data_IF_363128124589
#
_entry.id   IF_363128124589
#
_cell.length_a   1.000
_cell.length_b   1.000
_cell.length_c   1.000
_cell.angle_alpha   90.00
_cell.angle_beta   90.00
_cell.angle_gamma   90.00
#
_symmetry.space_group_name_H-M   'P 1'
#
loop_
_entity.id
_entity.type
_entity.pdbx_description
1 polymer ?
#
# COMPACT_ATOMS: atom_id res chain seq x y z
N UNK A 1 -16.94 -4.39 4.33
CA UNK A 1 -15.64 -5.24 4.32
C UNK A 1 -14.86 -4.77 5.18
N UNK A 2 -14.28 -5.89 5.65
CA UNK A 2 -13.15 -5.34 6.71
C UNK A 2 -12.23 -4.69 6.31
N UNK A 3 -11.78 -4.01 8.09
CA UNK A 3 -10.44 -2.97 7.81
C UNK A 3 -9.38 -3.44 6.97
N UNK A 4 -8.19 -2.67 6.54
CA UNK A 4 -7.13 -3.03 5.56
C UNK A 4 -5.99 -2.51 6.95
N UNK A 5 -5.32 -2.98 8.07
CA UNK A 5 -4.40 -2.52 8.90
C UNK A 5 -3.25 -2.99 8.52
N UNK A 6 -2.70 -1.23 8.96
CA UNK A 6 -1.03 -0.76 8.36
C UNK A 6 -0.26 -0.71 9.41
N UNK A 7 0.94 -1.65 10.08
CA UNK A 7 1.67 -1.36 10.57
C UNK A 7 3.03 -1.11 10.78
N UNK A 8 3.14 -0.47 11.29
CA UNK A 8 4.44 0.79 11.06
C UNK A 8 5.37 0.04 11.54
N UNK A 9 6.75 -0.02 11.49
CA UNK A 9 8.10 -0.27 12.52
C UNK A 9 8.36 -0.08 13.69
N UNK A 10 7.72 0.53 14.25
CA UNK A 10 7.73 0.65 15.77
C UNK A 10 6.04 -0.35 16.33
N UNK A 11 5.40 -1.08 15.64
CA UNK A 11 4.32 -1.79 15.74
C UNK A 11 3.29 -1.28 15.84
N UNK A 12 2.82 -0.17 15.89
CA UNK A 12 1.80 1.05 15.40
C UNK A 12 0.89 0.48 14.68
N UNK A 13 -0.20 0.41 15.26
CA UNK A 13 -0.96 0.05 14.29
C UNK A 13 -2.49 1.05 13.93
N UNK A 14 -2.83 0.98 12.59
CA UNK A 14 -3.56 1.92 12.09
C UNK A 14 -4.89 1.11 10.81
N UNK A 15 -5.99 1.01 10.91
CA UNK A 15 -7.30 0.61 10.76
C UNK A 15 -7.65 1.81 9.08
N UNK A 16 -7.28 1.27 8.58
CA UNK A 16 -8.35 2.32 7.22
C UNK A 16 -9.64 1.74 6.70
N UNK A 17 -10.53 2.15 6.25
CA UNK A 17 -11.36 1.76 4.96
C UNK A 17 -10.67 1.90 3.77
N UNK A 18 -11.04 0.79 2.74
CA UNK A 18 -10.70 0.82 1.53
C UNK A 18 -10.34 1.75 0.29
N UNK A 19 -10.99 3.41 0.70
CA UNK A 19 -10.75 4.44 -0.16
C UNK A 19 -10.19 5.28 0.60
N UNK A 20 -10.25 4.85 2.10
CA UNK A 20 -9.40 5.51 2.97
C UNK A 20 -7.78 5.30 2.95
N UNK A 21 -6.97 4.38 2.51
CA UNK A 21 -5.96 3.54 2.26
C UNK A 21 -5.73 3.59 0.99
N UNK A 22 -6.78 3.37 0.08
CA UNK A 22 -5.61 4.21 -1.30
C UNK A 22 -6.10 5.82 -1.01
N UNK A 23 -6.29 6.63 -0.54
CA UNK A 23 -5.75 8.36 -0.42
C UNK A 23 -4.80 7.95 0.02
N UNK A 24 -4.45 7.33 1.47
CA UNK A 24 -3.05 7.06 1.92
C UNK A 24 -2.22 6.65 1.13
N UNK A 25 -1.91 6.13 0.46
CA UNK A 25 -1.26 5.15 -0.94
C UNK A 25 -0.57 6.78 -1.70
N UNK A 26 -1.86 7.42 -2.34
CA UNK A 26 -1.67 8.92 -3.09
C UNK A 26 -0.74 10.03 -2.13
N UNK A 27 -0.69 9.65 -0.84
CA UNK A 27 0.01 10.93 -0.13
C UNK A 27 1.63 10.48 0.19
N UNK A 28 1.11 8.93 -0.06
CA UNK A 28 3.08 8.41 0.20
C UNK A 28 3.08 8.96 -0.80
N UNK A 29 2.91 8.43 -2.11
CA UNK A 29 3.33 8.56 -3.45
C UNK A 29 3.50 10.27 -3.88
N UNK A 30 3.15 10.57 -2.88
CA UNK A 30 3.39 12.55 -3.20
C UNK A 30 4.20 12.87 -2.25
N UNK A 31 4.93 12.19 -1.30
CA UNK A 31 5.91 12.06 -0.23
C UNK A 31 7.31 12.62 -0.96
N UNK A 32 8.04 13.50 0.01
CA UNK A 32 9.66 13.82 -0.97
C UNK A 32 10.59 12.16 -0.68
N UNK A 33 10.15 11.67 0.66
CA UNK A 33 11.04 10.40 0.87
C UNK A 33 10.44 8.80 -0.28
N UNK A 34 9.37 9.12 -0.80
CA UNK A 34 8.79 7.99 -1.77
C UNK A 34 9.56 8.51 -3.27
N UNK A 35 9.38 9.65 -3.43
CA UNK A 35 10.02 10.42 -4.67
C UNK A 35 11.11 10.46 -5.21
N UNK A 36 11.74 10.56 -4.10
CA UNK A 36 13.68 10.35 -3.89
C UNK A 36 13.64 8.45 -4.28
N UNK A 37 13.04 7.78 -3.33
CA UNK A 37 13.34 6.36 -3.56
C UNK A 37 12.88 6.01 -4.44
N UNK A 38 11.79 6.09 -5.04
CA UNK A 38 11.30 6.01 -6.64
C UNK A 38 12.39 6.44 -7.57
N UNK A 39 12.83 7.82 -7.43
CA UNK A 39 13.76 7.88 -8.57
C UNK A 39 15.18 7.29 -8.60
N UNK A 40 15.24 6.85 -7.23
CA UNK A 40 16.82 5.91 -7.02
C UNK A 40 16.60 4.79 -7.95
N UNK A 41 15.63 3.73 -7.70
CA UNK A 41 15.01 2.76 -7.85
C UNK A 41 14.40 2.88 -9.46
N UNK A 42 14.54 3.75 -10.24
CA UNK A 42 13.55 3.65 -11.12
C UNK A 42 12.37 3.22 -11.49
N UNK A 43 11.73 3.35 -10.16
CA UNK A 43 10.10 2.79 -10.13
C UNK A 43 9.38 4.10 -10.04
N UNK A 44 8.56 4.26 -10.71
CA UNK A 44 8.01 5.68 -10.90
C UNK A 44 6.66 5.33 -10.13
N UNK A 45 6.13 6.02 -9.39
CA UNK A 45 4.68 5.84 -8.99
C UNK A 45 3.29 6.27 -9.10
N UNK A 46 3.59 7.07 -10.18
CA UNK A 46 2.92 7.57 -10.93
C UNK A 46 2.60 7.31 -12.37
N UNK A 47 2.23 6.68 -13.47
CA UNK A 47 2.05 6.22 -14.59
C UNK A 47 0.84 7.01 -15.61
N UNK A 48 1.14 7.30 -16.51
CA UNK A 48 -0.02 7.83 -17.68
C UNK A 48 -0.24 6.01 -18.53
N UNK A 49 -1.56 5.68 -18.52
CA UNK A 49 -2.76 4.59 -18.81
C UNK A 49 -3.61 5.63 -19.77
N UNK A 50 -4.11 5.67 -21.07
CA UNK A 50 -4.84 5.81 -21.71
C UNK A 50 -5.18 7.30 -21.83
N UNK A 51 -4.65 8.47 -21.69
CA UNK A 51 -4.41 9.25 -21.56
C UNK A 51 -4.29 9.86 -20.09
N UNK A 52 -4.90 9.09 -19.03
CA UNK A 52 -4.88 9.58 -17.44
C UNK A 52 -3.97 9.07 -16.68
N UNK A 53 -3.44 9.80 -15.57
CA UNK A 53 -2.55 9.51 -14.53
C UNK A 53 -2.99 9.09 -13.88
N UNK A 54 -2.63 7.47 -13.25
CA UNK A 54 -2.83 6.96 -12.24
C UNK A 54 -1.59 6.27 -11.42
N UNK A 55 -1.92 5.79 -10.24
CA UNK A 55 -0.93 5.45 -9.32
C UNK A 55 -0.62 3.78 -9.64
N UNK A 56 0.83 3.81 -9.54
CA UNK A 56 1.39 2.31 -9.65
C UNK A 56 1.46 2.17 -7.94
N UNK A 57 0.33 1.40 -7.71
CA UNK A 57 -0.01 0.83 -6.23
C UNK A 57 1.07 -0.21 -5.75
N UNK A 58 1.83 -1.02 -6.54
CA UNK A 58 2.55 -2.04 -6.47
C UNK A 58 3.92 -1.68 -6.09
N UNK A 59 3.93 -0.51 -7.00
CA UNK A 59 5.39 0.61 -6.11
C UNK A 59 5.15 1.29 -4.85
N UNK A 60 4.15 1.39 -4.54
CA UNK A 60 4.01 2.12 -3.14
C UNK A 60 4.13 1.26 -2.00
N UNK A 61 3.43 0.21 -2.61
CA UNK A 61 3.77 -0.77 -1.73
C UNK A 61 5.02 -1.57 -1.20
N UNK A 62 5.63 -1.86 -2.31
CA UNK A 62 7.22 -2.29 -2.57
C UNK A 62 7.68 -1.19 -1.23
N UNK A 63 7.40 0.82 -1.54
CA UNK A 63 8.16 1.00 -0.77
C UNK A 63 7.72 0.84 0.57
N UNK A 64 6.29 0.84 1.12
CA UNK A 64 6.19 0.98 2.29
C UNK A 64 6.94 -0.53 3.37
N UNK A 65 7.05 -1.23 2.45
CA UNK A 65 7.49 -3.34 2.68
C UNK A 65 9.03 -2.87 2.61
N UNK A 66 9.94 -1.95 1.95
CA UNK A 66 11.11 -1.83 1.83
C UNK A 66 11.44 -0.58 2.87
N UNK A 67 10.40 0.18 3.93
CA UNK A 67 10.53 0.60 4.48
C UNK A 67 9.99 0.39 6.09
N UNK A 68 9.63 -1.07 6.22
CA UNK A 68 9.31 -1.76 7.28
C UNK A 68 7.87 -1.79 7.75
N UNK A 69 7.12 -1.04 6.93
CA UNK A 69 5.64 -1.38 7.10
C UNK A 69 5.15 -2.68 6.80
N UNK A 70 3.60 -2.97 7.51
CA UNK A 70 2.99 -4.42 6.99
C UNK A 70 1.31 -3.78 6.75
N UNK A 71 1.07 -4.63 5.79
CA UNK A 71 -0.39 -3.92 5.17
C UNK A 71 -0.89 -5.76 5.53
N UNK A 72 -2.55 -5.35 6.05
CA UNK A 72 -3.12 -6.64 6.49
C UNK A 72 -4.13 -6.24 5.66
N UNK A 73 -4.86 -7.05 4.70
CA UNK A 73 -6.11 -7.26 4.04
C UNK A 73 -6.98 -8.25 4.36
N UNK A 74 -7.58 -7.70 5.73
CA UNK A 74 -8.51 -8.69 6.66
C UNK A 74 -9.36 -9.21 5.75
N UNK A 75 -9.98 -8.41 4.30
CA UNK A 75 -11.28 -9.45 3.62
C UNK A 75 -10.55 -10.89 3.24
N UNK A 76 -8.87 -10.51 2.83
CA UNK A 76 -8.38 -11.72 2.49
C UNK A 76 -7.65 -12.50 3.24
N UNK A 77 -7.56 -12.32 4.45
CA UNK A 77 -6.63 -13.22 5.44
C UNK A 77 -8.18 -14.43 5.76
N UNK A 78 -9.72 -13.55 6.03
CA UNK A 78 -10.68 -14.52 6.79
C UNK A 78 -11.26 -15.12 5.28
N UNK A 79 -10.21 -15.22 4.27
CA UNK A 79 -10.57 -15.96 3.08
C UNK A 79 -9.76 -17.14 3.22
N UNK A 80 -8.50 -16.81 3.09
CA UNK A 80 -7.65 -18.11 3.51
C UNK A 80 -7.55 -18.85 4.67
N UNK A 81 -7.92 -18.35 6.04
CA UNK A 81 -8.24 -19.16 6.94
C UNK A 81 -9.43 -20.06 7.14
N UNK A 82 -10.41 -19.91 5.80
CA UNK A 82 -11.39 -20.82 5.84
C UNK A 82 -11.34 -21.37 4.94
N UNK A 83 -10.44 -21.69 4.01
CA UNK A 83 -9.97 -22.60 3.10
C UNK A 83 -8.95 -23.83 3.50
N UNK A 84 -8.59 -23.35 4.45
CA UNK A 84 -7.33 -24.50 5.04
C UNK A 84 -8.48 -25.27 6.20
N UNK A 85 -9.45 -25.33 6.36
CA UNK A 85 -10.20 -26.03 7.11
C UNK A 85 -11.19 -27.09 6.81
N UNK A 86 -10.62 -27.61 5.47
CA UNK A 86 -11.02 -29.06 5.32
C UNK A 86 -9.90 -29.99 4.79
#
# INVERSE_FOLDING_TARGET
MKPITLINPQNERRDFGFVEFYGFKQQVANSQSFKFWADVKGLPGWFKHNGETRLNVPVVDRFLEEKGYKVIDNDIFGKQAKVNQK
#
